data_IF_198142220590
#
_entry.id   IF_198142220590
#
_cell.length_a   1.000
_cell.length_b   1.000
_cell.length_c   1.000
_cell.angle_alpha   90.00
_cell.angle_beta   90.00
_cell.angle_gamma   90.00
#
_symmetry.space_group_name_H-M   'P 1'
#
loop_
_entity.id
_entity.type
_entity.pdbx_description
1 polymer ?
#
# COMPACT_ATOMS: atom_id res chain seq x y z
N UNK A 1 -12.67 33.18 -69.64
CA UNK A 1 -14.46 32.35 -69.50
C UNK A 1 -14.35 31.45 -68.40
N UNK A 2 -15.29 31.85 -67.10
CA UNK A 2 -16.01 31.83 -66.02
C UNK A 2 -15.10 30.72 -64.67
N UNK A 3 -15.25 31.89 -63.95
CA UNK A 3 -14.96 30.82 -62.77
C UNK A 3 -16.06 29.82 -61.95
N UNK A 4 -15.63 29.22 -60.94
CA UNK A 4 -16.38 28.52 -60.12
C UNK A 4 -15.83 27.85 -58.86
N UNK A 5 -16.30 28.35 -57.60
CA UNK A 5 -15.89 27.76 -56.24
C UNK A 5 -16.40 26.13 -55.95
N UNK A 6 -16.27 26.08 -54.69
CA UNK A 6 -17.08 25.17 -53.59
C UNK A 6 -16.16 24.05 -53.27
N UNK A 7 -16.40 23.37 -52.12
CA UNK A 7 -16.30 23.48 -50.80
C UNK A 7 -15.88 22.46 -50.35
N UNK A 8 -14.92 22.45 -49.44
CA UNK A 8 -14.74 21.66 -47.94
C UNK A 8 -15.56 20.33 -47.86
N UNK A 9 -14.57 19.28 -47.01
CA UNK A 9 -14.81 18.38 -45.95
C UNK A 9 -13.90 18.35 -45.19
N UNK A 10 -13.79 18.83 -43.69
CA UNK A 10 -12.90 18.24 -43.03
C UNK A 10 -13.03 17.30 -42.02
N UNK A 11 -12.05 16.11 -41.87
CA UNK A 11 -12.42 15.04 -41.28
C UNK A 11 -11.96 15.43 -39.69
N UNK A 12 -13.02 15.05 -39.29
CA UNK A 12 -13.58 15.11 -38.06
C UNK A 12 -12.98 14.31 -36.68
N UNK A 13 -11.51 14.26 -36.50
CA UNK A 13 -10.98 13.31 -35.23
C UNK A 13 -11.67 13.94 -34.01
N UNK A 14 -12.50 12.74 -33.32
CA UNK A 14 -12.72 12.56 -32.26
C UNK A 14 -12.20 12.72 -31.21
N UNK A 15 -12.19 13.81 -30.36
CA UNK A 15 -11.02 13.88 -29.04
C UNK A 15 -11.93 13.09 -27.81
N UNK A 16 -11.36 12.27 -27.77
CA UNK A 16 -12.00 11.23 -25.87
C UNK A 16 -11.83 12.22 -24.69
N UNK A 17 -12.98 12.37 -24.43
CA UNK A 17 -12.98 13.33 -23.16
C UNK A 17 -12.75 12.86 -22.12
N UNK A 18 -11.33 12.95 -21.63
CA UNK A 18 -10.50 12.86 -20.10
C UNK A 18 -10.89 13.50 -19.03
N UNK A 19 -12.11 13.44 -18.38
CA UNK A 19 -12.40 14.26 -16.98
C UNK A 19 -10.98 14.75 -16.23
N UNK A 20 -10.99 15.94 -16.18
CA UNK A 20 -10.54 16.58 -14.95
C UNK A 20 -10.62 16.17 -14.01
N UNK A 21 -10.60 15.12 -12.82
CA UNK A 21 -10.55 15.10 -11.66
C UNK A 21 -10.01 16.37 -10.86
N UNK A 22 -11.04 17.26 -10.90
CA UNK A 22 -10.25 18.46 -9.40
C UNK A 22 -10.34 17.90 -8.53
N UNK A 23 -9.48 18.10 -7.88
CA UNK A 23 -8.81 17.59 -6.26
C UNK A 23 -9.09 18.63 -5.51
N UNK A 24 -10.54 18.94 -4.49
CA UNK A 24 -11.20 19.54 -4.05
C UNK A 24 -9.86 20.15 -2.52
N UNK A 25 -9.59 20.92 -2.84
CA UNK A 25 -9.49 21.39 -1.09
C UNK A 25 -9.22 20.85 0.00
N UNK A 26 -7.91 20.88 0.55
CA UNK A 26 -7.69 20.76 1.63
C UNK A 26 -7.64 21.66 2.53
N UNK A 27 -8.73 21.58 3.55
CA UNK A 27 -9.04 22.57 4.58
C UNK A 27 -8.80 22.95 5.60
N UNK A 28 -7.36 23.54 6.41
CA UNK A 28 -7.07 23.22 7.45
C UNK A 28 -7.79 24.33 8.43
N UNK A 29 -8.21 23.87 9.05
CA UNK A 29 -9.35 24.96 10.41
C UNK A 29 -7.95 24.66 11.55
N UNK A 30 -7.42 25.34 12.02
CA UNK A 30 -6.80 25.80 13.40
C UNK A 30 -7.63 26.79 13.93
N UNK A 31 -8.31 27.17 14.71
CA UNK A 31 -8.73 28.33 15.53
C UNK A 31 -9.06 27.94 17.28
N UNK A 32 -8.39 27.95 17.79
CA UNK A 32 -8.47 28.15 19.41
C UNK A 32 -9.35 29.39 19.65
N UNK A 33 -10.12 29.42 20.82
CA UNK A 33 -10.56 30.01 21.26
C UNK A 33 -11.48 30.03 22.42
N UNK A 34 -10.94 30.68 23.62
CA UNK A 34 -11.10 30.44 24.98
C UNK A 34 -12.72 31.09 25.46
N UNK A 35 -13.18 29.87 26.33
CA UNK A 35 -14.11 30.40 27.05
C UNK A 35 -15.12 28.68 27.97
N UNK A 36 -14.67 28.24 28.64
CA UNK A 36 -16.24 27.53 29.66
C UNK A 36 -17.10 26.65 28.97
N UNK A 37 -16.88 25.58 29.16
CA UNK A 37 -17.52 24.29 29.36
C UNK A 37 -16.73 23.04 29.41
N UNK A 38 -16.40 22.48 30.45
CA UNK A 38 -15.60 20.95 30.78
C UNK A 38 -16.52 20.31 30.02
N UNK A 39 -16.38 19.73 28.61
CA UNK A 39 -16.89 18.97 28.36
C UNK A 39 -16.20 17.78 28.35
N UNK A 40 -16.22 16.83 29.48
CA UNK A 40 -15.65 15.45 29.52
C UNK A 40 -15.94 14.49 28.62
N UNK A 41 -15.06 14.82 27.34
CA UNK A 41 -14.56 13.58 26.77
C UNK A 41 -13.84 12.69 27.11
N UNK A 42 -15.09 11.92 27.70
CA UNK A 42 -14.19 10.31 27.70
C UNK A 42 -13.28 9.88 27.03
N UNK A 43 -12.40 9.82 27.84
CA UNK A 43 -11.21 9.17 26.98
C UNK A 43 -11.26 7.50 26.40
N UNK A 44 -12.20 7.10 26.08
CA UNK A 44 -12.28 6.10 25.79
C UNK A 44 -11.71 6.33 24.28
N UNK A 45 -10.48 5.11 24.23
CA UNK A 45 -9.80 5.20 22.64
C UNK A 45 -10.62 4.84 21.81
N UNK A 46 -11.18 5.79 20.72
CA UNK A 46 -12.25 5.10 20.05
C UNK A 46 -11.59 3.90 19.16
N UNK A 47 -11.96 3.00 19.26
CA UNK A 47 -11.53 1.56 18.46
C UNK A 47 -12.00 1.36 17.52
N UNK A 48 -11.69 2.11 16.26
CA UNK A 48 -12.08 1.93 15.45
C UNK A 48 -12.22 0.58 14.70
N UNK A 49 -13.34 -0.15 14.80
CA UNK A 49 -14.14 -1.34 14.66
C UNK A 49 -13.26 -1.94 13.00
N UNK A 50 -12.32 -2.99 12.49
CA UNK A 50 -11.76 -3.03 11.33
C UNK A 50 -12.93 -3.63 10.76
N UNK A 51 -13.52 -3.16 9.64
CA UNK A 51 -14.73 -3.62 9.29
C UNK A 51 -14.53 -4.86 8.39
N UNK A 52 -13.23 -4.98 8.15
CA UNK A 52 -12.63 -6.35 6.84
C UNK A 52 -12.33 -7.56 8.29
N UNK A 53 -12.37 -7.26 9.50
CA UNK A 53 -11.91 -8.72 10.31
C UNK A 53 -12.70 -9.41 10.69
N UNK A 54 -14.06 -9.56 9.58
CA UNK A 54 -14.67 -10.28 9.86
C UNK A 54 -14.27 -11.71 9.28
N UNK A 55 -14.06 -13.13 10.14
CA UNK A 55 -13.96 -14.47 9.67
C UNK A 55 -15.35 -15.15 9.55
N UNK A 56 -15.80 -15.83 8.33
CA UNK A 56 -17.03 -16.26 8.96
C UNK A 56 -16.82 -17.45 9.69
N UNK A 57 -15.95 -18.19 10.01
CA UNK A 57 -15.85 -18.94 11.15
C UNK A 57 -16.07 -18.87 12.53
N UNK A 58 -16.55 -17.78 12.32
CA UNK A 58 -17.13 -16.77 14.04
C UNK A 58 -15.54 -16.91 15.15
N UNK A 59 -14.33 -16.99 14.43
CA UNK A 59 -13.50 -16.63 15.69
C UNK A 59 -12.98 -15.36 15.74
N UNK A 60 -13.10 -14.98 16.92
CA UNK A 60 -13.01 -13.08 17.09
C UNK A 60 -11.06 -12.98 16.46
N UNK A 61 -11.02 -12.41 15.54
CA UNK A 61 -9.77 -11.74 14.63
C UNK A 61 -9.44 -11.06 15.64
N UNK A 62 -10.07 -10.00 16.44
CA UNK A 62 -9.78 -8.54 16.65
C UNK A 62 -8.39 -9.10 18.20
N UNK A 63 -8.49 -10.15 18.77
CA UNK A 63 -7.59 -10.52 19.85
C UNK A 63 -6.18 -10.75 19.47
N UNK A 64 -6.19 -11.44 18.00
CA UNK A 64 -4.89 -11.68 17.47
C UNK A 64 -3.94 -10.44 17.02
N UNK A 65 -4.58 -8.84 16.85
CA UNK A 65 -3.63 -8.00 16.16
C UNK A 65 -3.06 -7.22 17.35
N UNK A 66 -2.23 -6.77 16.90
CA UNK A 66 -1.29 -6.54 17.83
C UNK A 66 -2.29 -4.68 17.93
N UNK A 67 -1.92 -4.17 19.50
CA UNK A 67 -2.55 -3.09 19.53
C UNK A 67 -1.43 -1.72 19.61
N UNK A 68 -1.07 -1.86 18.93
CA UNK A 68 0.23 -0.47 18.64
C UNK A 68 -0.30 0.90 18.71
N UNK A 69 0.03 1.94 19.01
CA UNK A 69 -0.35 3.25 18.96
C UNK A 69 0.30 3.95 17.35
N UNK A 70 -0.68 4.68 17.15
CA UNK A 70 -0.40 5.20 15.39
C UNK A 70 1.69 5.54 15.03
N UNK A 71 2.33 5.97 16.21
CA UNK A 71 3.61 6.49 16.43
C UNK A 71 4.29 5.39 16.32
N UNK A 72 3.80 4.04 16.93
CA UNK A 72 4.42 2.61 16.80
C UNK A 72 4.04 2.08 15.47
N UNK A 73 3.08 1.86 15.29
CA UNK A 73 2.47 1.61 13.64
C UNK A 73 3.59 2.85 12.71
N UNK A 74 4.05 3.77 13.00
CA UNK A 74 4.36 4.52 11.64
C UNK A 74 6.09 3.91 11.59
N UNK A 75 6.55 3.54 13.35
CA UNK A 75 8.22 3.58 13.08
C UNK A 75 8.41 1.78 12.76
N UNK A 76 7.45 0.97 13.53
CA UNK A 76 7.73 -0.56 13.15
C UNK A 76 7.34 -0.85 11.39
N UNK A 77 6.71 0.30 10.83
CA UNK A 77 6.19 0.04 9.39
C UNK A 77 7.58 0.48 8.39
N UNK A 78 7.94 1.84 8.53
CA UNK A 78 9.22 2.23 8.37
C UNK A 78 10.44 1.23 8.04
N UNK A 79 10.86 1.07 9.73
CA UNK A 79 11.62 -0.12 9.43
C UNK A 79 11.80 -1.14 9.09
N UNK A 80 10.49 -1.80 9.00
CA UNK A 80 10.22 -2.61 8.24
C UNK A 80 10.44 -2.84 6.74
N UNK A 81 9.71 -1.76 6.06
CA UNK A 81 10.01 -1.48 4.70
C UNK A 81 11.55 -0.83 4.36
N UNK A 82 12.71 -0.45 5.42
CA UNK A 82 13.95 0.09 5.18
C UNK A 82 14.98 -1.19 5.06
N UNK A 83 14.70 -2.25 5.72
CA UNK A 83 14.87 -3.19 5.95
C UNK A 83 14.96 -4.16 4.89
N UNK A 84 13.46 -4.20 4.38
CA UNK A 84 13.11 -4.87 3.38
C UNK A 84 13.72 -4.70 1.95
N UNK A 85 13.81 -3.22 1.65
CA UNK A 85 14.57 -2.31 0.82
C UNK A 85 16.09 -2.82 0.89
N UNK A 86 16.66 -2.81 1.43
CA UNK A 86 18.38 -2.89 1.41
C UNK A 86 18.60 -4.60 1.49
N UNK A 87 18.05 -4.84 1.79
CA UNK A 87 17.47 -7.06 1.09
C UNK A 87 17.41 -7.01 -0.07
N UNK A 88 16.08 -6.81 -0.48
CA UNK A 88 15.88 -6.99 -2.09
C UNK A 88 16.84 -6.03 -3.00
N UNK A 89 17.89 -4.64 -2.42
CA UNK A 89 18.87 -4.00 -3.00
C UNK A 89 19.91 -4.72 -3.55
N UNK A 90 20.01 -5.70 -2.35
CA UNK A 90 21.81 -6.74 -1.94
C UNK A 90 21.02 -7.44 -2.80
N UNK A 91 20.19 -8.32 -3.17
CA UNK A 91 19.64 -9.17 -4.14
C UNK A 91 19.79 -8.91 -5.39
N UNK A 92 19.22 -7.31 -5.89
CA UNK A 92 19.64 -6.64 -7.04
C UNK A 92 21.06 -6.40 -7.53
N UNK A 93 22.25 -6.46 -6.98
CA UNK A 93 23.44 -6.70 -6.90
C UNK A 93 23.89 -8.33 -7.53
N UNK A 94 22.99 -9.23 -7.28
CA UNK A 94 23.28 -10.68 -7.89
C UNK A 94 22.27 -10.45 -9.24
N UNK A 95 21.36 -9.86 -9.17
CA UNK A 95 20.28 -10.08 -10.35
C UNK A 95 19.80 -8.48 -10.81
N UNK A 96 20.56 -8.63 -12.48
CA UNK A 96 19.99 -6.77 -12.47
C UNK A 96 18.58 -6.49 -13.12
N UNK A 97 18.23 -7.72 -13.24
CA UNK A 97 16.88 -7.24 -13.69
C UNK A 97 15.46 -6.97 -12.05
N UNK A 98 16.66 -6.99 -11.31
CA UNK A 98 15.56 -6.34 -9.55
C UNK A 98 15.97 -5.11 -9.67
N UNK A 99 14.65 -4.08 -9.70
CA UNK A 99 15.14 -3.09 -9.50
C UNK A 99 13.71 -2.63 -7.98
N UNK A 100 14.30 -1.73 -6.92
CA UNK A 100 13.65 -1.04 -5.88
C UNK A 100 13.39 -0.06 -6.30
N UNK A 101 12.72 0.67 -5.51
CA UNK A 101 12.40 2.34 -5.57
C UNK A 101 11.12 2.25 -4.37
N UNK A 102 11.93 2.89 -3.03
CA UNK A 102 11.08 2.70 -1.63
C UNK A 102 10.77 4.47 -1.49
N UNK A 103 9.73 5.53 -1.85
CA UNK A 103 9.01 6.43 -1.66
C UNK A 103 8.16 6.46 -0.87
N UNK A 104 8.62 8.01 -0.22
CA UNK A 104 7.13 7.97 0.80
C UNK A 104 6.06 6.73 1.37
N UNK A 105 7.09 5.63 1.95
CA UNK A 105 6.04 4.34 2.54
C UNK A 105 5.10 3.60 1.47
N UNK A 106 5.61 3.36 -0.24
CA UNK A 106 5.59 3.49 -1.20
C UNK A 106 6.83 2.76 -1.63
N UNK A 107 7.14 1.13 -1.45
CA UNK A 107 7.86 0.45 -2.25
C UNK A 107 7.29 -0.16 -3.50
N UNK A 108 8.53 0.01 -4.32
CA UNK A 108 8.01 -0.49 -6.16
C UNK A 108 8.90 -1.48 -6.58
N UNK A 109 9.12 -2.79 -6.49
CA UNK A 109 10.08 -4.18 -6.89
C UNK A 109 9.41 -4.23 -7.99
N UNK A 110 10.15 -4.27 -8.96
CA UNK A 110 10.42 -5.07 -10.42
C UNK A 110 11.00 -6.03 -10.73
N UNK A 111 10.81 -7.25 -11.00
CA UNK A 111 11.51 -8.55 -10.86
C UNK A 111 11.94 -8.86 -11.93
N UNK A 112 10.83 -8.65 -13.46
CA UNK A 112 11.20 -8.54 -14.50
C UNK A 112 9.98 -8.11 -15.53
N UNK A 113 9.80 -7.88 -16.64
CA UNK A 113 9.50 -7.44 -17.74
C UNK A 113 8.12 -7.10 -17.33
N UNK A 114 6.79 -6.46 -16.75
CA UNK A 114 5.50 -6.43 -16.70
C UNK A 114 5.03 -7.34 -15.00
N UNK A 115 6.12 -7.89 -14.42
CA UNK A 115 6.06 -8.62 -12.70
C UNK A 115 6.70 -7.66 -11.51
N UNK A 116 5.73 -6.31 -11.56
CA UNK A 116 5.96 -5.66 -10.65
C UNK A 116 4.76 -5.40 -9.17
N UNK A 117 5.44 -5.78 -8.15
CA UNK A 117 5.36 -5.34 -6.60
C UNK A 117 4.95 -4.05 -6.26
N UNK A 118 3.88 -3.54 -5.78
CA UNK A 118 3.99 -2.90 -4.96
C UNK A 118 3.45 -3.20 -3.59
N UNK A 119 4.51 -2.39 -2.70
CA UNK A 119 3.65 -2.44 -1.29
C UNK A 119 3.87 -0.80 -0.65
N UNK A 120 2.47 -1.19 0.04
CA UNK A 120 2.68 0.43 0.50
C UNK A 120 1.80 0.51 2.10
N UNK A 121 2.35 1.40 2.73
CA UNK A 121 1.76 1.80 4.11
C UNK A 121 0.49 2.36 4.07
N UNK A 122 -0.17 1.94 4.94
CA UNK A 122 -1.90 2.45 4.85
C UNK A 122 -2.08 2.43 6.63
N UNK A 123 -1.51 3.86 7.04
CA UNK A 123 -1.36 4.46 8.28
C UNK A 123 -2.63 4.28 8.77
N UNK A 124 -3.77 4.81 8.25
CA UNK A 124 -5.81 4.96 8.59
C UNK A 124 -5.74 3.57 9.51
N UNK A 125 -5.22 2.40 8.69
CA UNK A 125 -5.88 1.02 9.03
C UNK A 125 -4.69 -0.07 9.75
N UNK A 126 -3.16 0.97 9.72
CA UNK A 126 -2.42 0.23 10.62
C UNK A 126 -2.26 -1.39 10.15
N UNK A 127 -1.88 -0.77 8.42
CA UNK A 127 -1.39 -2.30 7.45
C UNK A 127 -0.58 -1.83 6.59
N UNK A 128 -0.28 -3.05 6.36
CA UNK A 128 0.78 -3.01 4.66
C UNK A 128 -0.22 -3.56 3.60
N UNK A 129 -0.09 -3.27 2.65
CA UNK A 129 -0.91 -4.13 1.42
C UNK A 129 0.21 -4.35 0.50
N UNK A 130 -0.02 -4.81 -0.19
CA UNK A 130 1.01 -5.78 -1.12
C UNK A 130 -0.03 -5.92 -2.64
N UNK A 131 0.48 -5.76 -3.04
CA UNK A 131 -0.12 -5.91 -4.75
C UNK A 131 1.14 -6.71 -5.16
N UNK A 132 0.67 -8.09 -5.17
CA UNK A 132 1.38 -8.70 -6.57
C UNK A 132 1.01 -9.54 -7.87
N UNK A 133 1.84 -9.33 -8.42
CA UNK A 133 1.32 -9.58 -9.87
C UNK A 133 1.01 -11.08 -10.13
N UNK A 134 1.19 -11.85 -9.23
CA UNK A 134 1.32 -13.40 -8.94
C UNK A 134 -0.31 -13.59 -7.91
N UNK A 135 -0.28 -13.30 -6.91
CA UNK A 135 -0.97 -13.71 -5.56
C UNK A 135 -2.52 -12.64 -5.88
N UNK A 136 -2.11 -11.59 -6.58
CA UNK A 136 -3.13 -10.14 -6.40
C UNK A 136 -2.77 -9.41 -5.60
N UNK A 137 -3.74 -8.49 -4.76
CA UNK A 137 -3.63 -7.68 -3.87
C UNK A 137 -4.36 -8.87 -2.33
N UNK A 138 -3.23 -8.27 -1.32
CA UNK A 138 -3.27 -8.81 -0.15
C UNK A 138 -3.43 -7.84 1.19
N UNK A 139 -3.55 -7.61 2.48
CA UNK A 139 -3.71 -6.94 3.37
C UNK A 139 -2.71 -7.39 4.47
N UNK A 140 -2.43 -7.01 5.15
CA UNK A 140 -1.48 -7.24 6.55
C UNK A 140 -1.60 -6.56 7.44
N UNK A 141 -1.94 -7.20 8.70
CA UNK A 141 -2.09 -6.94 10.16
C UNK A 141 -0.37 -7.42 10.89
N UNK A 142 -0.42 -6.18 11.95
CA UNK A 142 0.88 -6.76 12.37
C UNK A 142 0.20 -7.53 13.30
N UNK A 143 0.83 -9.08 13.87
CA UNK A 143 0.55 -9.92 14.77
C UNK A 143 1.66 -10.91 15.22
N UNK A 144 1.91 -10.64 16.71
CA UNK A 144 3.05 -10.67 17.17
C UNK A 144 4.61 -10.50 16.43
N UNK A 145 4.14 -8.51 16.30
CA UNK A 145 5.74 -8.43 14.97
C UNK A 145 6.08 -8.95 13.89
N UNK A 146 4.79 -9.99 13.49
CA UNK A 146 5.22 -10.05 12.33
C UNK A 146 3.47 -9.68 11.88
N UNK A 147 4.00 -8.89 10.06
CA UNK A 147 3.00 -8.60 9.26
C UNK A 147 2.24 -9.86 8.66
N UNK A 148 0.95 -10.06 9.19
CA UNK A 148 0.74 -11.48 8.77
C UNK A 148 -1.04 -11.53 8.19
N UNK A 149 -0.96 -12.15 7.39
CA UNK A 149 -2.56 -11.84 6.69
C UNK A 149 -4.27 -12.65 7.49
N UNK A 150 -4.71 -12.13 7.72
CA UNK A 150 -5.59 -12.98 8.38
C UNK A 150 -6.09 -14.09 7.15
N UNK A 151 -6.48 -13.83 6.48
CA UNK A 151 -7.02 -15.12 5.33
C UNK A 151 -6.55 -16.30 5.46
N UNK A 152 -4.97 -16.44 5.18
CA UNK A 152 -4.19 -17.53 4.97
C UNK A 152 -3.22 -17.61 5.98
N UNK A 153 -3.54 -16.55 6.47
CA UNK A 153 -1.96 -16.70 8.38
C UNK A 153 -0.30 -17.08 7.69
N UNK A 154 -0.85 -16.03 6.80
CA UNK A 154 1.06 -16.14 6.01
C UNK A 154 1.75 -14.78 5.65
N UNK A 155 2.82 -14.62 5.95
CA UNK A 155 3.75 -13.56 6.50
C UNK A 155 3.94 -13.09 5.30
N UNK A 156 4.15 -11.38 5.39
CA UNK A 156 4.41 -10.86 3.93
C UNK A 156 5.89 -11.25 3.48
N UNK A 157 6.85 -11.09 4.30
CA UNK A 157 8.55 -12.06 4.23
C UNK A 157 8.75 -13.25 3.74
N UNK A 158 7.08 -14.25 4.06
CA UNK A 158 7.27 -15.77 3.77
C UNK A 158 6.58 -15.38 2.09
N UNK A 159 5.82 -14.95 1.81
CA UNK A 159 5.02 -15.15 0.81
C UNK A 159 6.06 -14.26 -0.01
N UNK A 160 6.73 -13.24 -0.32
CA UNK A 160 7.40 -12.23 -1.27
C UNK A 160 9.02 -13.30 -1.57
N UNK A 161 9.19 -14.18 -0.32
CA UNK A 161 10.48 -15.14 -0.51
C UNK A 161 9.55 -16.36 -1.70
N UNK A 162 9.08 -16.89 -1.50
CA UNK A 162 8.37 -17.72 -2.49
C UNK A 162 7.97 -17.67 -3.68
N UNK A 163 7.56 -16.30 -3.60
CA UNK A 163 7.10 -15.65 -4.93
C UNK A 163 8.33 -15.32 -5.92
N UNK A 164 9.48 -14.76 -5.17
CA UNK A 164 10.97 -14.58 -5.56
C UNK A 164 11.69 -15.53 -6.18
N UNK A 165 12.00 -16.97 -5.04
CA UNK A 165 12.52 -18.10 -5.44
C UNK A 165 11.89 -18.90 -7.19
N UNK A 166 10.35 -18.82 -7.02
CA UNK A 166 10.08 -18.98 -8.18
C UNK A 166 10.12 -18.30 -9.39
N UNK A 167 10.74 -17.07 -9.18
CA UNK A 167 10.60 -16.51 -10.34
C UNK A 167 11.99 -16.38 -10.43
N UNK A 168 12.70 -16.51 -9.87
CA UNK A 168 14.64 -16.25 -10.24
C UNK A 168 14.68 -17.19 -10.40
N UNK A 169 14.18 -18.70 -9.89
CA UNK A 169 14.97 -20.23 -9.94
C UNK A 169 15.95 -20.49 -9.26
N UNK A 170 16.11 -19.55 -7.80
CA UNK A 170 16.90 -19.49 -6.71
C UNK A 170 16.52 -19.50 -5.46
N UNK A 171 17.93 -19.81 -4.30
CA UNK A 171 17.53 -19.55 -2.72
C UNK A 171 17.74 -17.95 -2.83
N UNK A 172 16.34 -17.27 -2.24
CA UNK A 172 16.36 -15.59 -1.91
C UNK A 172 16.80 -15.81 -0.44
N UNK A 173 17.68 -15.53 0.44
CA UNK A 173 17.06 -14.97 1.90
C UNK A 173 16.88 -13.75 1.97
N UNK A 174 15.78 -13.16 3.34
CA UNK A 174 15.39 -11.71 3.23
C UNK A 174 15.42 -11.60 4.76
N UNK A 175 16.46 -10.55 5.01
CA UNK A 175 17.10 -9.98 6.50
C UNK A 175 16.18 -9.28 6.78
N UNK A 176 14.94 -9.45 7.15
CA UNK A 176 13.69 -8.51 7.65
C UNK A 176 13.87 -8.22 9.27
N UNK A 177 13.97 -7.41 10.02
CA UNK A 177 13.64 -7.91 11.56
C UNK A 177 12.26 -7.91 11.32
N UNK A 178 12.00 -8.76 12.32
CA UNK A 178 10.74 -8.86 13.22
C UNK A 178 10.45 -8.15 14.64
#
# INVERSE_FOLDING_TARGET
MLQRLLTVSRQIVRPLLVRLLTVKGCVFKKECTSQGRQCLLDKSARFQKRHHAISTDGRKIEDLIDHISDSQYCQIADNYLEDLSDSLEELGESYPQIDVELTQGVMSLTVAPGKTYVINKQPPNKQIWLSSPISGPKRYDLIGGKWITLRDNTALTDLLREELNDELECEVELSVSN
#
